data_IF_617985437302
#
_entry.id   IF_617985437302
#
_cell.length_a   1.000
_cell.length_b   1.000
_cell.length_c   1.000
_cell.angle_alpha   90.00
_cell.angle_beta   90.00
_cell.angle_gamma   90.00
#
_symmetry.space_group_name_H-M   'P 1'
#
loop_
_entity.id
_entity.type
_entity.pdbx_description
1 polymer ?
#
# COMPACT_ATOMS: atom_id res chain seq x y z
N UNK A 1 25.24 11.75 14.70
CA UNK A 1 24.90 12.23 13.09
C UNK A 1 23.30 11.46 13.03
N UNK A 2 22.54 13.10 12.62
CA UNK A 2 21.05 12.15 12.13
C UNK A 2 21.12 12.06 10.69
N UNK A 3 20.64 10.48 10.68
CA UNK A 3 20.75 9.71 9.71
C UNK A 3 20.01 10.17 8.68
N UNK A 4 19.97 10.97 7.04
CA UNK A 4 19.05 11.64 6.41
C UNK A 4 18.25 11.06 6.23
N UNK A 5 18.87 9.77 5.63
CA UNK A 5 17.73 8.15 5.00
C UNK A 5 16.80 8.18 5.65
N UNK A 6 16.99 7.74 7.88
CA UNK A 6 16.08 7.38 8.27
C UNK A 6 15.28 8.48 8.52
N UNK A 7 15.99 10.36 8.27
CA UNK A 7 14.75 11.29 8.38
C UNK A 7 13.31 11.25 7.43
N UNK A 8 14.21 10.96 6.43
CA UNK A 8 13.00 10.39 5.00
C UNK A 8 12.20 9.40 5.30
N UNK A 9 12.60 8.16 5.87
CA UNK A 9 11.92 7.22 5.80
C UNK A 9 10.28 7.62 6.79
N UNK A 10 10.97 8.13 8.18
CA UNK A 10 10.24 8.76 9.23
C UNK A 10 8.95 9.80 9.18
N UNK A 11 9.87 10.91 7.46
CA UNK A 11 8.58 11.70 6.99
C UNK A 11 7.63 10.87 6.71
N UNK A 12 8.06 9.94 5.90
CA UNK A 12 7.07 9.50 4.90
C UNK A 12 5.93 8.26 5.31
N UNK A 13 6.56 8.00 6.65
CA UNK A 13 5.74 7.17 7.30
C UNK A 13 4.49 7.97 8.42
N UNK A 14 5.04 9.42 8.73
CA UNK A 14 4.56 10.30 9.73
C UNK A 14 3.06 10.83 8.04
N UNK A 15 3.66 11.12 7.10
CA UNK A 15 2.72 11.83 5.85
C UNK A 15 1.62 10.25 5.76
N UNK A 16 2.21 9.38 5.90
CA UNK A 16 1.24 8.09 5.29
C UNK A 16 -0.19 7.83 6.27
N UNK A 17 0.51 7.93 7.33
CA UNK A 17 -1.17 7.86 8.91
C UNK A 17 -1.98 8.62 8.54
N UNK A 18 -1.86 9.91 7.91
CA UNK A 18 -3.48 10.86 7.28
C UNK A 18 -3.85 10.32 6.17
N UNK A 19 -2.97 10.10 5.52
CA UNK A 19 -3.70 9.16 3.82
C UNK A 19 -4.65 8.00 4.44
N UNK A 20 -4.64 6.88 5.11
CA UNK A 20 -5.25 6.03 5.70
C UNK A 20 -6.44 6.24 6.57
N UNK A 21 -6.27 7.35 7.52
CA UNK A 21 -7.26 7.95 8.01
C UNK A 21 -8.03 8.36 7.78
N UNK A 22 -8.13 9.32 6.71
CA UNK A 22 -8.92 9.92 5.88
C UNK A 22 -9.38 9.13 4.90
N UNK A 23 -8.93 7.79 3.92
CA UNK A 23 -9.32 6.54 3.42
C UNK A 23 -10.40 6.15 3.94
N UNK A 24 -10.07 5.55 5.20
CA UNK A 24 -10.74 4.58 6.18
C UNK A 24 -11.21 4.91 7.66
N UNK A 25 -11.92 6.35 7.47
CA UNK A 25 -11.79 6.99 8.77
C UNK A 25 -12.78 5.76 9.63
N UNK A 26 -13.83 5.15 9.29
CA UNK A 26 -14.78 4.23 9.95
C UNK A 26 -13.95 2.96 10.28
N UNK A 27 -12.56 2.50 9.89
CA UNK A 27 -11.41 1.40 10.82
C UNK A 27 -10.53 2.01 11.36
N UNK A 28 -10.21 3.75 11.21
CA UNK A 28 -9.05 4.55 11.87
C UNK A 28 -8.80 3.65 13.47
N UNK A 29 -7.87 3.82 13.81
CA UNK A 29 -7.87 3.40 15.43
C UNK A 29 -7.51 5.20 16.07
N UNK A 30 -8.28 5.04 17.08
CA UNK A 30 -8.42 6.33 17.78
C UNK A 30 -6.62 7.38 18.16
N UNK A 31 -5.99 6.83 18.35
CA UNK A 31 -4.28 6.83 18.26
C UNK A 31 -3.39 6.23 16.77
N UNK A 32 -4.21 6.33 15.92
CA UNK A 32 -3.44 6.04 14.71
C UNK A 32 -2.17 6.62 14.47
N UNK A 33 -1.15 6.32 14.38
CA UNK A 33 0.20 6.56 14.30
C UNK A 33 1.06 6.28 13.58
N UNK A 34 2.74 6.31 13.60
CA UNK A 34 3.95 5.42 13.28
C UNK A 34 3.96 4.75 14.38
N UNK A 35 4.25 3.60 13.85
CA UNK A 35 5.02 2.77 15.04
C UNK A 35 6.81 3.44 15.38
N UNK A 36 7.09 3.76 16.96
CA UNK A 36 8.07 3.96 17.14
C UNK A 36 9.10 3.08 17.33
N UNK A 37 10.00 2.71 16.97
CA UNK A 37 11.45 1.98 17.29
C UNK A 37 11.07 0.54 16.32
N UNK A 38 10.32 1.07 15.46
CA UNK A 38 10.67 0.00 14.17
C UNK A 38 12.05 -0.10 13.61
N UNK A 39 11.81 -1.54 12.64
CA UNK A 39 13.68 -2.45 12.49
C UNK A 39 14.05 -3.20 13.56
N UNK A 40 13.11 -3.85 13.98
CA UNK A 40 12.92 -4.87 14.94
C UNK A 40 12.37 -6.46 14.50
N UNK A 41 13.11 -7.79 14.87
CA UNK A 41 12.71 -9.21 14.24
C UNK A 41 11.34 -8.88 14.23
N UNK A 42 10.93 -8.70 15.35
CA UNK A 42 9.35 -8.48 16.11
C UNK A 42 8.11 -7.67 15.80
N UNK A 43 9.04 -7.07 14.69
CA UNK A 43 7.90 -5.37 14.27
C UNK A 43 6.56 -6.20 13.16
N UNK A 44 5.43 -5.59 13.86
CA UNK A 44 4.34 -5.74 13.44
C UNK A 44 4.09 -4.69 12.22
N UNK A 45 4.35 -4.20 11.61
CA UNK A 45 4.10 -2.72 10.65
C UNK A 45 4.99 -1.78 10.88
N UNK A 46 5.00 -0.72 10.16
CA UNK A 46 5.37 0.70 10.31
C UNK A 46 4.24 1.47 10.83
N UNK A 47 3.37 1.19 10.56
CA UNK A 47 1.78 2.04 11.41
C UNK A 47 1.09 0.84 12.12
N UNK A 48 0.44 1.60 13.00
CA UNK A 48 -0.75 1.38 13.67
C UNK A 48 -2.00 2.20 13.29
N UNK A 49 -2.82 1.98 12.39
CA UNK A 49 -3.96 2.77 12.03
C UNK A 49 -5.05 1.63 11.80
N UNK A 50 -4.53 0.54 11.45
CA UNK A 50 -5.59 -0.29 11.31
C UNK A 50 -5.49 -1.66 12.47
N UNK A 51 -6.89 -2.40 13.36
CA UNK A 51 -6.11 -3.06 13.79
C UNK A 51 -6.07 -4.66 13.21
N UNK A 52 -6.15 -4.83 12.21
CA UNK A 52 -6.26 -6.36 11.28
C UNK A 52 -4.91 -6.29 10.40
N UNK A 53 -4.71 -5.02 9.40
CA UNK A 53 -3.90 -4.81 8.57
C UNK A 53 -2.24 -4.21 9.08
N UNK A 54 -1.25 -5.01 8.63
CA UNK A 54 0.06 -4.77 8.70
C UNK A 54 -0.03 -3.61 7.40
N UNK A 55 0.74 -2.65 8.02
CA UNK A 55 1.10 -1.85 6.80
C UNK A 55 2.63 -1.12 7.43
N UNK A 56 3.50 -1.56 6.10
CA UNK A 56 4.46 -1.24 5.52
C UNK A 56 4.75 -0.19 4.54
N UNK A 57 5.72 1.08 5.07
CA UNK A 57 5.78 2.13 4.24
C UNK A 57 7.19 1.64 3.84
N UNK A 58 7.62 2.02 2.37
CA UNK A 58 9.28 1.76 1.75
C UNK A 58 9.47 3.39 1.08
N UNK A 59 10.22 4.22 1.17
CA UNK A 59 10.20 5.35 0.56
C UNK A 59 11.67 5.60 -0.12
N UNK A 60 11.91 4.76 -1.02
CA UNK A 60 13.47 4.60 -1.97
C UNK A 60 13.16 5.61 -3.25
N UNK A 61 14.21 5.93 -3.62
CA UNK A 61 14.76 5.89 -4.68
C UNK A 61 14.44 4.86 -5.97
N UNK A 62 15.06 3.09 -5.54
CA UNK A 62 15.25 2.89 -6.24
C UNK A 62 13.15 1.89 -5.94
N UNK A 63 12.75 2.40 -6.90
CA UNK A 63 10.74 2.11 -6.78
C UNK A 63 10.94 0.37 -7.12
N UNK A 64 11.19 -0.05 -7.75
CA UNK A 64 11.77 -1.94 -7.55
C UNK A 64 11.80 -2.64 -6.37
N UNK A 65 13.02 -2.26 -5.98
CA UNK A 65 13.43 -2.63 -4.85
C UNK A 65 12.73 -2.13 -3.55
N UNK A 66 12.15 -1.17 -3.37
CA UNK A 66 10.97 -0.64 -2.52
C UNK A 66 9.98 -1.64 -2.32
N UNK A 67 8.80 -1.36 -3.69
CA UNK A 67 7.69 -2.46 -3.95
C UNK A 67 7.78 -3.76 -3.41
N UNK A 68 9.03 -4.34 -3.88
CA UNK A 68 9.39 -5.75 -3.65
C UNK A 68 9.67 -5.59 -2.06
N UNK A 69 9.95 -5.08 -1.48
CA UNK A 69 10.54 -5.16 0.02
C UNK A 69 9.26 -4.88 1.29
N UNK A 70 8.18 -3.45 0.20
CA UNK A 70 7.21 -3.06 1.19
C UNK A 70 6.34 -4.79 1.05
N UNK A 71 6.01 -5.53 0.16
CA UNK A 71 5.64 -6.65 -0.26
C UNK A 71 5.78 -7.60 0.57
N UNK A 72 7.09 -8.16 0.69
CA UNK A 72 7.90 -8.96 1.48
C UNK A 72 7.54 -8.82 2.99
N UNK A 73 8.22 -7.53 3.72
CA UNK A 73 7.91 -7.00 5.17
C UNK A 73 6.27 -6.75 5.40
N UNK A 74 5.31 -6.03 4.86
CA UNK A 74 4.42 -6.43 5.46
C UNK A 74 3.51 -7.98 5.51
N UNK A 75 3.93 -8.41 4.17
CA UNK A 75 3.85 -10.26 4.71
C UNK A 75 3.83 -10.83 6.49
N UNK A 76 5.62 -10.53 6.13
CA UNK A 76 6.30 -10.68 7.11
C UNK A 76 5.40 -10.67 8.69
N UNK A 77 5.38 -9.66 8.84
CA UNK A 77 5.06 -8.60 9.97
C UNK A 77 3.57 -8.19 10.27
N UNK A 78 2.63 -8.71 9.44
CA UNK A 78 1.36 -9.24 9.62
C UNK A 78 1.01 -10.81 10.06
N UNK A 79 2.15 -11.66 9.88
CA UNK A 79 2.07 -12.51 10.45
C UNK A 79 3.14 -12.69 12.02
N UNK A 80 3.49 -11.90 12.80
CA UNK A 80 4.06 -11.46 13.74
C UNK A 80 3.01 -10.35 14.62
N UNK A 81 2.18 -9.37 14.44
CA UNK A 81 0.98 -9.15 14.31
C UNK A 81 -0.05 -10.38 14.72
N UNK A 82 -0.52 -11.11 14.26
CA UNK A 82 -1.78 -12.44 13.76
C UNK A 82 -3.09 -11.61 13.00
N UNK A 83 -2.00 -10.51 12.22
CA UNK A 83 -2.92 -9.69 11.12
C UNK A 83 -3.69 -10.41 9.89
N UNK A 84 -4.62 -10.09 9.93
CA UNK A 84 -5.26 -10.80 8.28
C UNK A 84 -4.70 -9.90 7.42
N UNK A 85 -4.68 -8.99 7.22
CA UNK A 85 -4.27 -7.61 6.15
C UNK A 85 -2.96 -7.28 6.17
N UNK A 86 -2.55 -7.57 4.95
CA UNK A 86 -0.90 -7.16 5.16
C UNK A 86 -0.87 -5.71 3.50
N UNK A 87 -0.42 -5.10 4.18
CA UNK A 87 -0.21 -3.41 2.99
C UNK A 87 1.02 -3.08 2.63
N UNK A 88 1.46 -3.14 1.66
CA UNK A 88 2.61 -2.24 1.10
C UNK A 88 2.62 -0.55 0.53
N UNK A 89 2.74 0.17 1.11
CA UNK A 89 2.85 1.79 0.91
C UNK A 89 4.26 2.23 0.08
N UNK A 90 4.58 2.25 -1.45
CA UNK A 90 5.50 3.66 -2.09
C UNK A 90 5.58 4.71 -2.09
N UNK A 91 5.45 5.66 -1.82
CA UNK A 91 5.42 7.19 -2.69
C UNK A 91 5.71 6.96 -3.53
N UNK A 92 5.48 7.42 -4.73
CA UNK A 92 6.09 7.71 -6.59
C UNK A 92 6.51 9.28 -5.62
N UNK A 93 7.56 9.55 -5.86
CA UNK A 93 8.28 10.74 -5.68
C UNK A 93 7.71 12.21 -6.44
N UNK A 94 7.32 13.24 -6.38
CA UNK A 94 7.36 14.11 -7.67
C UNK A 94 5.77 13.93 -7.96
N UNK A 95 5.07 13.11 -7.70
CA UNK A 95 3.01 13.36 -8.43
C UNK A 95 2.64 14.16 -7.73
N UNK A 96 1.92 14.90 -9.12
CA UNK A 96 1.20 15.94 -8.84
C UNK A 96 -0.14 15.30 -8.03
N UNK A 97 -0.98 16.58 -7.67
CA UNK A 97 -2.16 16.54 -6.95
C UNK A 97 -2.99 15.73 -7.25
N UNK A 98 -3.10 15.80 -8.71
CA UNK A 98 -4.22 15.14 -9.59
C UNK A 98 -3.75 13.27 -9.73
N UNK A 99 -2.73 12.99 -9.35
CA UNK A 99 -1.80 11.97 -9.83
C UNK A 99 -1.84 11.21 -8.37
N UNK A 100 -2.00 9.66 -8.73
CA UNK A 100 -2.11 9.12 -7.58
C UNK A 100 -0.39 8.82 -7.09
N UNK A 101 -0.31 9.24 -5.93
CA UNK A 101 1.14 9.72 -5.02
C UNK A 101 1.67 8.27 -4.11
N UNK A 102 0.66 7.52 -3.62
CA UNK A 102 0.45 6.44 -2.66
C UNK A 102 -0.14 5.12 -3.60
N UNK A 103 0.52 4.74 -4.03
CA UNK A 103 0.43 2.77 -4.59
C UNK A 103 0.63 1.75 -3.55
N UNK A 104 -0.68 1.23 -3.03
CA UNK A 104 -0.71 0.09 -2.54
C UNK A 104 -0.25 -1.09 -3.36
N UNK A 105 0.95 -1.91 -2.60
CA UNK A 105 1.94 -2.85 -3.16
C UNK A 105 1.18 -4.35 -2.31
N UNK A 106 0.92 -5.43 -2.76
CA UNK A 106 0.23 -6.20 -1.99
C UNK A 106 0.85 -7.56 -2.38
N UNK A 107 0.91 -8.71 -2.19
CA UNK A 107 1.38 -10.09 -2.50
C UNK A 107 -0.02 -10.42 -3.01
N UNK A 108 -0.21 -11.48 -3.94
CA UNK A 108 -0.89 -12.07 -4.51
C UNK A 108 -1.65 -12.59 -3.74
N UNK A 109 -2.62 -12.86 -3.67
CA UNK A 109 -3.46 -13.51 -2.51
C UNK A 109 -3.60 -12.55 -1.39
N UNK A 110 -3.39 -11.53 -0.91
CA UNK A 110 -3.16 -10.87 0.37
C UNK A 110 -4.16 -9.67 0.08
N UNK A 111 -4.87 -9.47 -1.50
CA UNK A 111 -5.74 -8.16 -1.29
C UNK A 111 -7.16 -8.93 -0.68
N UNK A 112 -7.44 -7.87 -0.09
CA UNK A 112 -8.58 -7.78 1.20
C UNK A 112 -9.73 -9.15 0.65
N UNK A 113 -10.06 -8.50 -0.44
CA UNK A 113 -11.00 -9.49 -1.43
C UNK A 113 -10.58 -10.62 -2.50
N UNK A 114 -11.18 -11.00 -3.14
CA UNK A 114 -10.90 -12.05 -4.18
C UNK A 114 -10.87 -11.21 -5.16
N UNK A 115 -9.49 -10.88 -6.32
CA UNK A 115 -9.36 -10.33 -7.39
C UNK A 115 -8.75 -10.46 -8.30
N UNK A 116 -9.08 -10.58 -9.66
CA UNK A 116 -7.93 -10.58 -11.11
C UNK A 116 -7.82 -9.34 -11.52
N UNK A 117 -6.21 -9.17 -11.65
CA UNK A 117 -5.89 -8.31 -12.14
C UNK A 117 -6.24 -7.31 -13.62
N UNK A 118 -6.47 -6.28 -13.96
CA UNK A 118 -6.76 -6.00 -15.01
C UNK A 118 -5.84 -5.46 -16.01
N UNK A 119 -4.18 -6.13 -15.61
CA UNK A 119 -3.20 -5.64 -16.67
C UNK A 119 -2.65 -6.38 -15.82
N UNK A 120 -0.92 -6.67 -16.84
CA UNK A 120 0.29 -7.42 -16.17
C UNK A 120 1.38 -6.31 -16.48
N UNK A 121 2.49 -6.77 -15.96
CA UNK A 121 3.59 -5.67 -16.23
C UNK A 121 5.27 -6.81 -15.86
N UNK A 122 5.74 -6.46 -16.72
CA UNK A 122 7.58 -7.05 -16.17
C UNK A 122 8.05 -5.83 -15.69
N UNK A 123 7.79 -4.90 -16.28
CA UNK A 123 9.02 -3.77 -16.10
C UNK A 123 7.78 -2.91 -15.05
N UNK A 124 8.52 -2.26 -13.74
CA UNK A 124 8.52 -1.02 -13.12
C UNK A 124 7.67 0.16 -13.17
N UNK A 125 8.51 0.48 -13.99
CA UNK A 125 8.11 1.99 -14.84
C UNK A 125 7.13 2.12 -15.90
N UNK A 126 6.62 1.09 -16.41
CA UNK A 126 5.43 0.90 -17.21
C UNK A 126 4.43 0.83 -16.21
N UNK A 127 4.67 -0.24 -14.87
CA UNK A 127 3.63 -0.15 -13.86
C UNK A 127 3.73 1.01 -13.34
N UNK A 128 4.19 2.17 -12.84
CA UNK A 128 4.03 2.88 -12.10
C UNK A 128 3.56 4.05 -12.97
N UNK A 129 3.75 4.03 -14.30
CA UNK A 129 3.01 4.75 -15.44
C UNK A 129 1.61 4.45 -15.24
N UNK A 130 1.40 3.50 -15.34
CA UNK A 130 0.05 3.25 -15.46
C UNK A 130 -0.77 3.32 -14.53
N UNK A 131 -0.35 3.07 -13.25
CA UNK A 131 -1.19 3.54 -11.73
C UNK A 131 -1.04 4.75 -11.46
N UNK A 132 -0.06 5.96 -11.72
CA UNK A 132 -0.12 7.03 -11.63
C UNK A 132 -0.93 7.51 -12.32
N UNK A 133 -1.44 7.33 -13.46
CA UNK A 133 -1.94 8.68 -13.79
C UNK A 133 -3.24 8.25 -14.68
N UNK A 134 -4.19 8.73 -14.20
CA UNK A 134 -6.06 8.41 -13.99
C UNK A 134 -6.32 8.76 -15.65
N UNK A 135 -5.58 9.41 -16.80
CA UNK A 135 -5.87 9.34 -18.10
C UNK A 135 -5.27 8.18 -18.16
N UNK A 136 -4.37 7.03 -18.19
CA UNK A 136 -3.71 6.39 -18.46
C UNK A 136 -2.43 6.75 -19.18
N UNK A 137 -1.34 6.14 -19.62
CA UNK A 137 -0.86 6.31 -20.60
C UNK A 137 -1.29 6.38 -21.85
N UNK A 138 -0.86 6.97 -22.88
CA UNK A 138 -1.63 6.53 -24.57
C UNK A 138 -1.10 5.16 -25.11
N UNK A 139 -2.61 4.44 -25.29
CA UNK A 139 -2.36 3.54 -25.74
C UNK A 139 -2.87 2.57 -24.51
N UNK A 140 -3.25 2.76 -23.24
CA UNK A 140 -3.74 2.01 -22.61
C UNK A 140 -5.20 2.33 -22.06
N UNK A 141 -6.57 1.20 -22.26
CA UNK A 141 -7.56 1.05 -21.44
C UNK A 141 -7.20 1.92 -20.12
N UNK A 142 -8.47 3.35 -20.19
CA UNK A 142 -8.37 3.91 -19.16
C UNK A 142 -9.35 3.21 -18.14
N UNK A 143 -8.97 2.90 -17.02
CA UNK A 143 -9.96 2.10 -15.82
C UNK A 143 -9.70 3.08 -15.05
N UNK A 144 -10.84 3.11 -13.58
CA UNK A 144 -11.00 3.45 -12.74
C UNK A 144 -10.28 3.76 -11.49
N UNK A 145 -10.06 4.75 -10.74
CA UNK A 145 -8.89 4.05 -9.83
C UNK A 145 -9.49 2.82 -8.77
N UNK A 146 -10.51 2.83 -8.37
CA UNK A 146 -11.04 1.51 -8.11
C UNK A 146 -11.08 -0.05 -8.35
N UNK A 147 -10.66 0.35 -9.83
CA UNK A 147 -11.28 -0.84 -10.68
C UNK A 147 -9.00 -1.30 -10.78
N UNK A 148 -8.01 -0.32 -10.65
CA UNK A 148 -6.91 0.01 -11.45
C UNK A 148 -6.33 -1.16 -10.25
N UNK A 149 -6.44 -2.69 -10.57
CA UNK A 149 -5.51 -3.26 -10.27
C UNK A 149 -4.56 -3.89 -10.68
N UNK A 150 -2.93 -3.76 -11.16
CA UNK A 150 -2.61 -4.83 -11.76
C UNK A 150 -1.09 -5.64 -11.50
N UNK A 151 -0.72 -6.44 -11.76
CA UNK A 151 0.22 -7.28 -11.33
C UNK A 151 1.20 -7.69 -12.05
N UNK A 152 2.25 -6.66 -11.38
CA UNK A 152 3.52 -6.57 -11.38
C UNK A 152 4.90 -8.01 -11.28
N UNK A 153 4.94 -8.87 -12.11
CA UNK A 153 6.03 -9.90 -12.44
C UNK A 153 7.44 -9.33 -12.36
N UNK A 154 8.08 -10.38 -12.97
CA UNK A 154 9.59 -10.49 -13.06
C UNK A 154 10.54 -11.04 -12.38
N UNK A 155 12.17 -10.45 -12.26
CA UNK A 155 12.18 -11.29 -10.86
C UNK A 155 12.18 -10.65 -9.61
N UNK A 156 12.18 -11.14 -8.35
CA UNK A 156 11.61 -11.30 -7.23
C UNK A 156 9.95 -11.57 -7.17
N UNK A 157 9.93 -11.08 -5.50
CA UNK A 157 8.36 -11.55 -5.66
C UNK A 157 7.27 -10.56 -6.25
N UNK A 158 6.21 -11.30 -6.89
CA UNK A 158 5.23 -10.68 -7.54
C UNK A 158 4.28 -10.00 -6.58
N UNK A 159 3.90 -9.15 -7.05
CA UNK A 159 2.60 -8.03 -6.47
C UNK A 159 1.90 -7.25 -6.82
N UNK A 160 0.66 -7.60 -6.88
CA UNK A 160 -0.30 -6.22 -7.01
C UNK A 160 0.13 -5.18 -7.11
N UNK A 161 -0.21 -3.84 -7.84
CA UNK A 161 -0.30 -2.62 -7.44
C UNK A 161 -1.18 -2.22 -8.00
N UNK A 162 -1.81 -0.97 -7.03
CA UNK A 162 -2.94 0.01 -7.06
C UNK A 162 -3.16 1.08 -6.48
N UNK A 163 -3.63 1.66 -6.96
CA UNK A 163 -3.99 3.25 -5.82
C UNK A 163 -4.71 3.01 -4.91
N UNK A 164 -3.66 3.76 -3.78
CA UNK A 164 -4.42 3.21 -2.63
C UNK A 164 -5.41 3.28 -2.28
N UNK A 165 -6.52 3.85 -3.15
CA UNK A 165 -8.26 4.17 -2.86
C UNK A 165 -8.80 2.66 -3.08
N UNK A 166 -8.17 1.48 -4.10
CA UNK A 166 -8.72 0.91 -4.87
C UNK A 166 -8.51 -0.37 -3.41
N UNK A 167 -7.09 -0.07 -2.74
CA UNK A 167 -7.32 -1.08 -1.76
C UNK A 167 -7.97 -1.24 -0.30
N UNK A 168 -8.18 0.49 0.13
CA UNK A 168 -9.21 1.16 0.71
C UNK A 168 -10.73 0.14 0.23
N UNK A 169 -11.33 0.38 -0.89
CA UNK A 169 -12.53 0.19 -1.45
C UNK A 169 -12.34 -1.48 -1.25
N UNK A 170 -11.43 -2.16 -1.87
CA UNK A 170 -11.81 -3.95 -1.00
C UNK A 170 -11.24 -4.20 0.63
N UNK A 171 -10.74 -3.23 0.98
CA UNK A 171 -10.93 -3.57 2.89
C UNK A 171 -12.09 -3.13 3.47
N UNK A 172 -13.04 -2.01 2.57
CA UNK A 172 -14.02 -1.85 2.95
C UNK A 172 -14.84 -2.65 2.66
N UNK A 173 -15.15 -3.18 1.36
CA UNK A 173 -15.89 -4.34 1.37
C UNK A 173 -16.03 -6.47 2.48
N UNK A 174 -14.18 -6.17 2.44
CA UNK A 174 -14.08 -7.42 3.30
C UNK A 174 -14.87 -7.04 4.86
N UNK A 175 -14.91 -5.88 5.48
CA UNK A 175 -15.20 -5.69 6.15
C UNK A 175 -17.33 -5.03 6.57
N UNK A 176 -17.48 -5.60 4.96
CA UNK A 176 -19.15 -5.21 5.10
C UNK A 176 -20.06 -5.63 6.25
N UNK A 177 -20.22 -7.01 6.57
CA UNK A 177 -20.45 -7.93 7.56
C UNK A 177 -20.42 -6.84 8.74
N UNK A 178 -19.19 -6.55 8.66
CA UNK A 178 -18.99 -5.92 10.66
C UNK A 178 -19.77 -4.97 10.40
N UNK A 179 -19.49 -3.90 9.32
CA UNK A 179 -20.37 -2.43 9.22
C UNK A 179 -21.66 -2.54 9.48
N UNK A 180 -22.40 -3.27 8.81
CA UNK A 180 -24.03 -3.94 9.25
C UNK A 180 -24.78 -4.16 10.45
N UNK A 181 -23.32 -4.71 11.00
CA UNK A 181 -23.55 -5.01 12.55
C UNK A 181 -23.78 -4.01 13.77
N UNK A 182 -22.82 -2.72 13.38
CA UNK A 182 -22.63 -1.64 14.37
C UNK A 182 -23.70 -0.73 14.05
N UNK A 183 -24.26 -0.46 12.90
CA UNK A 183 -25.18 0.46 12.35
C UNK A 183 -26.69 -0.46 12.75
#
# INVERSE_FOLDING_TARGET
MANSSKDKGDRFERESVPVLVNLLPEFALEKAMRYLGAGRKEDVGDLYVLSDAAVQVKAWDDMGGAIRTAVAGSVIQAGHGDKEYALGMVPILGARAHQVRWPACVAPGRWPVPIEPVAEFKLVSKALKWVKDDTGPYGFRVWDRLERVGLLGGPGEPALIAPIEAWAAAYRQAHEVQLKLAA
#
